data_IF_171744342277
#
_entry.id   IF_171744342277
#
_cell.length_a   1.000
_cell.length_b   1.000
_cell.length_c   1.000
_cell.angle_alpha   90.00
_cell.angle_beta   90.00
_cell.angle_gamma   90.00
#
_symmetry.space_group_name_H-M   'P 1'
#
loop_
_entity.id
_entity.type
_entity.pdbx_description
1 polymer ?
#
# COMPACT_ATOMS: atom_id res chain seq x y z
N UNK A 1 -3.66 2.06 9.99
CA UNK A 1 -3.44 2.88 9.42
C UNK A 1 -1.82 3.68 10.45
N UNK A 2 -2.03 3.74 11.53
CA UNK A 2 -0.72 4.14 12.78
C UNK A 2 0.27 3.27 12.35
N UNK A 3 -0.32 2.24 12.44
CA UNK A 3 0.17 0.94 13.11
C UNK A 3 0.97 0.26 11.75
N UNK A 4 0.39 0.84 10.22
CA UNK A 4 1.07 0.63 8.95
C UNK A 4 2.10 1.48 8.87
N UNK A 5 2.09 2.82 9.14
CA UNK A 5 3.08 3.85 9.12
C UNK A 5 4.12 3.71 10.07
N UNK A 6 4.25 3.04 11.32
CA UNK A 6 5.04 2.75 12.06
C UNK A 6 5.94 1.46 11.25
N UNK A 7 5.07 0.46 11.26
CA UNK A 7 5.59 -0.58 10.31
C UNK A 7 6.62 -0.40 8.96
N UNK A 8 6.30 0.92 8.66
CA UNK A 8 6.91 1.00 7.20
C UNK A 8 7.93 1.72 7.85
N UNK A 9 8.41 2.64 8.36
CA UNK A 9 9.25 3.37 9.14
C UNK A 9 10.62 2.31 9.61
N UNK A 10 9.95 0.92 9.89
CA UNK A 10 11.23 0.01 10.38
C UNK A 10 11.76 0.61 11.55
N UNK A 11 13.15 0.88 11.75
CA UNK A 11 13.85 1.15 13.13
C UNK A 11 14.13 2.86 13.37
N UNK A 12 13.73 3.23 12.02
CA UNK A 12 13.71 4.96 12.07
C UNK A 12 12.41 5.53 12.48
N UNK A 13 12.01 5.73 13.27
CA UNK A 13 10.70 6.26 13.69
C UNK A 13 10.49 7.71 12.89
N UNK A 14 11.46 8.65 12.75
CA UNK A 14 11.63 9.89 12.41
C UNK A 14 11.05 10.35 10.89
N UNK A 15 11.33 9.11 9.87
CA UNK A 15 10.96 8.99 8.70
C UNK A 15 9.69 8.99 8.12
N UNK A 16 8.49 8.54 9.16
CA UNK A 16 6.94 8.80 9.10
C UNK A 16 6.35 9.46 8.34
N UNK A 17 6.91 11.02 8.77
CA UNK A 17 6.72 11.98 7.57
C UNK A 17 6.24 11.63 6.29
N UNK A 18 7.51 11.03 5.66
CA UNK A 18 7.71 10.73 4.53
C UNK A 18 7.37 9.56 3.72
N UNK A 19 7.37 8.64 4.89
CA UNK A 19 6.08 6.89 4.18
C UNK A 19 4.64 7.42 4.58
N UNK A 20 4.25 8.44 5.06
CA UNK A 20 2.56 8.64 5.49
C UNK A 20 1.83 8.68 4.26
N UNK A 21 2.37 9.42 3.38
CA UNK A 21 2.00 10.06 1.88
C UNK A 21 1.54 8.04 1.42
N UNK A 22 2.98 7.33 1.49
CA UNK A 22 2.94 5.83 0.54
C UNK A 22 1.52 5.01 1.66
N UNK A 23 1.38 5.08 2.76
CA UNK A 23 0.62 4.27 3.52
C UNK A 23 -1.17 4.99 3.01
N UNK A 24 -1.02 5.80 3.15
CA UNK A 24 -2.49 6.57 2.69
C UNK A 24 -3.07 6.24 1.44
N UNK A 25 -1.84 6.46 0.30
CA UNK A 25 -2.58 5.90 -1.07
C UNK A 25 -2.80 4.27 -1.02
N UNK A 26 -1.61 3.57 -0.22
CA UNK A 26 -2.14 2.43 -0.15
C UNK A 26 -3.45 1.58 0.43
N UNK A 27 -3.86 2.33 1.64
CA UNK A 27 -5.01 2.56 2.24
C UNK A 27 -6.40 2.48 1.27
N UNK A 28 -5.77 3.52 0.57
CA UNK A 28 -7.27 4.27 -0.49
C UNK A 28 -7.74 3.07 -1.74
N UNK A 29 -6.06 2.69 -2.30
CA UNK A 29 -6.30 1.78 -3.51
C UNK A 29 -6.46 0.17 -3.06
N UNK A 30 -6.62 -0.42 -1.44
CA UNK A 30 -7.11 -1.42 -1.12
C UNK A 30 -8.12 -1.61 -1.27
N UNK A 31 -8.59 -2.84 -1.81
CA UNK A 31 -10.00 -3.10 -1.74
C UNK A 31 -10.45 -3.59 0.21
N UNK A 32 -11.38 -2.92 0.21
CA UNK A 32 -11.84 -3.43 1.50
C UNK A 32 -13.05 -4.43 1.26
N UNK A 33 -13.17 -5.37 2.71
CA UNK A 33 -13.71 -6.86 2.95
C UNK A 33 -15.09 -6.55 2.58
N UNK A 34 -15.55 -5.45 3.41
CA UNK A 34 -17.11 -4.81 3.74
C UNK A 34 -17.95 -4.81 2.24
N UNK A 35 -16.87 -3.96 1.45
CA UNK A 35 -17.69 -3.13 -0.06
C UNK A 35 -17.21 -3.36 -0.99
N UNK A 36 -15.97 -4.63 -1.17
CA UNK A 36 -15.67 -5.16 -2.35
C UNK A 36 -15.24 -4.40 -3.33
N UNK A 37 -14.94 -3.04 -2.95
CA UNK A 37 -14.15 -1.99 -3.48
C UNK A 37 -12.95 -1.41 -2.86
N UNK A 38 -12.33 -0.54 -3.42
CA UNK A 38 -11.37 0.10 -2.79
C UNK A 38 -11.81 1.97 -2.40
N UNK A 39 -11.59 2.39 -1.42
CA UNK A 39 -12.27 3.46 -1.76
C UNK A 39 -11.69 4.69 -2.42
N UNK A 40 -10.91 4.91 -3.31
CA UNK A 40 -10.26 5.26 -4.47
C UNK A 40 -11.57 5.04 -5.46
N UNK A 41 -11.86 3.64 -6.12
CA UNK A 41 -12.75 3.33 -6.97
C UNK A 41 -14.32 4.08 -6.37
N UNK A 42 -14.88 3.91 -5.36
CA UNK A 42 -15.85 4.32 -4.82
C UNK A 42 -16.28 5.86 -4.89
N UNK A 43 -14.71 6.44 -4.86
CA UNK A 43 -14.73 8.20 -4.68
C UNK A 43 -14.78 8.77 -5.93
N UNK A 44 -14.35 7.88 -7.16
CA UNK A 44 -13.98 8.28 -8.47
C UNK A 44 -14.66 7.53 -9.51
N UNK A 45 -14.94 6.44 -9.23
CA UNK A 45 -15.72 5.50 -10.58
C UNK A 45 -14.65 4.74 -11.19
N UNK A 46 -13.38 5.15 -11.20
CA UNK A 46 -12.78 4.61 -11.77
C UNK A 46 -11.30 3.53 -11.09
N UNK A 47 -10.78 2.81 -11.52
CA UNK A 47 -9.72 1.76 -10.90
C UNK A 47 -8.68 2.68 -10.49
N UNK A 48 -7.78 2.48 -9.62
CA UNK A 48 -6.85 3.15 -9.25
C UNK A 48 -5.71 2.45 -9.72
N UNK A 49 -4.54 3.52 -10.26
CA UNK A 49 -3.62 2.53 -10.95
C UNK A 49 -2.40 2.16 -9.64
N UNK A 50 -2.38 0.66 -9.52
CA UNK A 50 -1.40 -0.08 -8.63
C UNK A 50 0.06 0.06 -9.17
N UNK A 51 0.92 0.35 -7.85
CA UNK A 51 2.15 0.06 -7.72
C UNK A 51 2.92 -1.33 -8.70
N UNK A 52 3.02 -1.31 -10.50
CA UNK A 52 3.49 -2.32 -11.06
C UNK A 52 4.78 -1.68 -11.94
N UNK A 53 5.60 -3.14 -12.05
CA UNK A 53 6.82 -2.68 -12.40
C UNK A 53 6.44 -2.74 -14.16
N UNK A 54 6.00 -1.67 -15.26
CA UNK A 54 5.47 -1.92 -16.49
C UNK A 54 6.55 -2.59 -16.90
N UNK A 55 7.81 -1.94 -16.93
CA UNK A 55 9.20 -2.65 -18.16
C UNK A 55 9.04 -4.34 -17.50
N UNK A 56 9.13 -4.71 -16.82
CA UNK A 56 9.83 -6.06 -16.28
C UNK A 56 8.10 -6.85 -16.23
N UNK A 57 6.94 -6.81 -16.37
CA UNK A 57 5.69 -7.04 -15.91
C UNK A 57 5.81 -7.71 -14.35
N UNK A 58 6.53 -7.02 -13.46
CA UNK A 58 6.43 -7.82 -12.02
C UNK A 58 6.36 -7.28 -11.23
N UNK A 59 6.12 -7.24 -9.74
CA UNK A 59 5.73 -6.16 -8.44
C UNK A 59 7.06 -5.77 -8.14
N UNK A 60 6.76 -4.72 -7.75
CA UNK A 60 8.50 -3.42 -7.30
C UNK A 60 8.78 -4.02 -5.88
N UNK A 61 7.97 -5.38 -5.35
CA UNK A 61 8.30 -5.60 -4.07
C UNK A 61 7.76 -7.48 -4.42
N UNK A 62 8.76 -8.26 -4.17
CA UNK A 62 8.53 -9.59 -3.60
C UNK A 62 6.92 -10.06 -3.47
N UNK A 63 6.47 -11.13 -4.28
CA UNK A 63 5.05 -11.27 -4.39
C UNK A 63 4.45 -11.70 -2.69
N UNK A 64 3.30 -11.42 -2.05
CA UNK A 64 2.95 -11.90 -0.87
C UNK A 64 3.15 -13.69 -0.89
N UNK A 65 3.81 -14.60 -0.12
CA UNK A 65 3.41 -16.61 -0.39
C UNK A 65 2.34 -16.83 0.49
N UNK A 66 1.78 -15.55 1.86
CA UNK A 66 1.26 -15.98 2.58
C UNK A 66 -0.20 -15.05 3.09
N UNK A 67 -1.36 -15.17 3.72
CA UNK A 67 -1.89 -14.28 3.93
C UNK A 67 -1.32 -13.39 4.61
N UNK A 68 -1.80 -11.66 4.58
CA UNK A 68 -1.33 -10.83 5.17
C UNK A 68 -2.30 -10.19 6.40
N UNK A 69 -2.02 -9.58 7.43
CA UNK A 69 -3.20 -8.49 8.41
C UNK A 69 -3.37 -7.50 7.14
N UNK A 70 -4.04 -6.62 7.79
CA UNK A 70 -4.41 -5.26 6.76
C UNK A 70 -3.19 -4.78 6.89
N UNK A 71 -2.30 -4.50 8.16
CA UNK A 71 -1.54 -3.87 8.78
C UNK A 71 -0.39 -3.74 7.81
N UNK A 72 -0.63 -5.49 7.49
CA UNK A 72 1.18 -5.91 7.16
C UNK A 72 0.88 -5.83 5.22
N UNK A 73 -0.43 -5.82 5.04
CA UNK A 73 -0.17 -5.50 3.40
C UNK A 73 -0.39 -3.61 3.46
N UNK A 74 -0.47 -3.19 3.92
CA UNK A 74 -0.39 -1.54 3.59
C UNK A 74 0.67 -1.71 3.49
N UNK A 75 1.91 -1.93 5.03
CA UNK A 75 3.19 -1.12 5.17
C UNK A 75 3.65 -2.02 4.22
N UNK A 76 3.29 -3.55 3.24
CA UNK A 76 3.88 -3.91 1.90
C UNK A 76 3.66 -2.96 0.69
N UNK A 77 2.72 -2.32 0.58
CA UNK A 77 2.44 -1.73 -0.58
C UNK A 77 3.01 -0.56 -0.45
N UNK A 78 3.30 0.31 0.92
CA UNK A 78 3.52 1.48 1.37
C UNK A 78 5.32 1.43 0.63
N UNK A 79 5.85 0.02 1.14
CA UNK A 79 7.48 0.58 0.32
C UNK A 79 7.42 -0.50 -1.01
N UNK A 80 6.46 -0.79 -1.59
CA UNK A 80 6.55 -0.45 -3.01
C UNK A 80 6.56 0.29 -3.98
N UNK A 81 5.77 1.47 -3.25
CA UNK A 81 5.54 3.15 -3.28
C UNK A 81 6.29 3.59 -3.40
N UNK A 82 7.17 3.99 -2.57
CA UNK A 82 8.73 4.61 -2.19
C UNK A 82 9.71 3.95 -3.08
N UNK A 83 9.79 2.39 -3.98
CA UNK A 83 10.53 2.22 -5.19
C UNK A 83 10.10 2.56 -6.23
N UNK A 84 9.47 3.68 -6.42
CA UNK A 84 8.84 3.70 -7.88
C UNK A 84 9.50 5.27 -8.00
#
# INVERSE_FOLDING_TARGET
IRESIVKTCGDDINRWPTVCPHVFWADRVTVRRSTGQSPFYMAHGVEPLLPFDILHATYLVPLPTAPMSTVDLLAYRARALERR
#
